data_IF_112712195268
#
_entry.id   IF_112712195268
#
_cell.length_a   1.000
_cell.length_b   1.000
_cell.length_c   1.000
_cell.angle_alpha   90.00
_cell.angle_beta   90.00
_cell.angle_gamma   90.00
#
_symmetry.space_group_name_H-M   'P 1'
#
loop_
_entity.id
_entity.type
_entity.pdbx_description
1 polymer ?
#
# COMPACT_ATOMS: atom_id res chain seq x y z
N UNK A 1 -7.30 -6.87 6.85
CA UNK A 1 -6.53 -6.19 5.74
C UNK A 1 -7.04 -6.89 4.59
N UNK A 2 -7.60 -7.24 3.72
CA UNK A 2 -8.06 -8.22 2.56
C UNK A 2 -8.23 -6.84 1.48
N UNK A 3 -6.90 -7.13 0.26
CA UNK A 3 -6.43 -6.30 -0.46
C UNK A 3 -6.42 -6.93 -1.82
N UNK A 4 -7.48 -7.09 -2.82
CA UNK A 4 -8.20 -7.07 -4.12
C UNK A 4 -7.37 -6.17 -4.96
N UNK A 5 -6.79 -6.44 -6.20
CA UNK A 5 -5.94 -5.69 -7.61
C UNK A 5 -6.82 -5.40 -9.04
N UNK A 6 -8.06 -6.52 -8.66
CA UNK A 6 -9.47 -6.31 -10.07
C UNK A 6 -10.88 -6.19 -9.09
N UNK A 7 -11.54 -5.53 -9.87
CA UNK A 7 -12.71 -5.33 -9.89
C UNK A 7 -13.37 -6.93 -9.79
N UNK A 8 -13.58 -7.86 -10.41
CA UNK A 8 -13.98 -8.98 -10.68
C UNK A 8 -13.18 -9.76 -9.42
N UNK A 9 -12.11 -9.74 -8.85
CA UNK A 9 -11.86 -10.30 -7.63
C UNK A 9 -12.24 -9.71 -6.24
N UNK A 10 -12.04 -8.33 -6.56
CA UNK A 10 -13.46 -7.88 -5.72
C UNK A 10 -14.43 -8.22 -5.49
N UNK A 11 -15.18 -8.45 -6.49
CA UNK A 11 -16.20 -8.96 -6.28
C UNK A 11 -16.79 -10.44 -6.32
N UNK A 12 -15.31 -11.67 -6.21
CA UNK A 12 -15.24 -12.63 -5.91
C UNK A 12 -15.19 -13.20 -4.81
N UNK A 13 -14.49 -11.69 -4.03
CA UNK A 13 -13.64 -12.13 -2.78
C UNK A 13 -15.25 -11.52 -1.68
N UNK A 14 -15.47 -10.50 -2.04
CA UNK A 14 -16.84 -9.49 -1.34
C UNK A 14 -18.09 -10.77 -0.99
N UNK A 15 -17.99 -12.13 -1.88
CA UNK A 15 -19.12 -12.53 -1.09
C UNK A 15 -18.55 -13.89 -0.23
N UNK A 16 -17.19 -13.54 0.21
CA UNK A 16 -16.81 -14.29 2.07
C UNK A 16 -16.29 -13.27 2.54
N UNK A 17 -15.91 -12.59 2.27
CA UNK A 17 -14.91 -11.51 3.11
C UNK A 17 -14.87 -9.79 2.81
N UNK A 18 -14.81 -9.06 4.10
CA UNK A 18 -14.94 -7.17 3.39
C UNK A 18 -13.47 -7.23 2.89
N UNK A 19 -12.92 -6.61 1.55
CA UNK A 19 -11.81 -6.32 1.00
C UNK A 19 -11.77 -5.18 0.14
N UNK A 20 -11.13 -4.44 0.22
CA UNK A 20 -10.65 -3.04 -0.22
C UNK A 20 -9.88 -3.21 -2.11
N UNK A 21 -10.31 -2.73 -2.79
CA UNK A 21 -9.69 -2.57 -4.79
C UNK A 21 -8.65 -1.98 -4.30
N UNK A 22 -7.30 -2.01 -4.17
CA UNK A 22 -6.45 -1.00 -4.53
C UNK A 22 -5.51 -1.95 -5.64
N UNK A 23 -6.23 -1.70 -7.20
CA UNK A 23 -5.30 -2.11 -8.10
C UNK A 23 -3.48 -1.43 -8.24
N UNK A 24 -3.01 -2.64 -9.33
CA UNK A 24 -1.46 -2.18 -9.34
C UNK A 24 -0.95 -0.76 -10.13
N UNK A 25 -0.28 -0.42 -9.59
CA UNK A 25 0.62 0.54 -10.36
C UNK A 25 2.01 0.62 -10.74
N UNK A 26 2.82 1.34 -11.23
CA UNK A 26 4.14 1.52 -12.22
C UNK A 26 4.95 2.43 -11.17
N UNK A 27 6.86 2.52 -11.31
CA UNK A 27 6.97 3.32 -11.13
C UNK A 27 7.51 4.59 -12.09
N UNK A 28 6.14 5.18 -12.43
CA UNK A 28 5.60 6.59 -13.37
C UNK A 28 6.27 6.99 -13.98
N UNK A 29 7.01 7.92 -12.70
CA UNK A 29 7.96 8.91 -12.80
C UNK A 29 9.41 7.99 -13.35
N UNK A 30 9.73 7.01 -13.35
CA UNK A 30 10.51 6.25 -13.66
C UNK A 30 10.67 6.07 -15.38
N UNK A 31 9.42 5.50 -15.89
CA UNK A 31 9.20 5.17 -16.85
C UNK A 31 8.69 5.90 -18.01
N UNK A 32 8.57 7.15 -17.22
CA UNK A 32 8.43 8.76 -18.10
C UNK A 32 9.53 9.69 -18.66
N UNK A 33 10.30 9.11 -18.07
CA UNK A 33 12.26 9.82 -18.65
C UNK A 33 12.23 8.84 -19.56
N UNK A 34 13.39 9.39 -20.77
CA UNK A 34 13.66 8.76 -21.62
C UNK A 34 15.02 7.94 -20.79
N UNK A 35 15.37 6.68 -21.76
CA UNK A 35 16.59 6.27 -21.08
C UNK A 35 17.78 6.84 -21.46
N UNK A 36 18.88 6.46 -20.65
CA UNK A 36 20.11 6.86 -21.21
C UNK A 36 20.81 6.36 -22.48
N UNK A 37 20.36 4.99 -22.89
CA UNK A 37 20.66 4.01 -23.89
C UNK A 37 19.18 3.22 -24.14
N UNK A 38 19.15 3.37 -25.77
CA UNK A 38 18.00 2.09 -26.23
C UNK A 38 18.92 0.82 -26.39
N UNK A 39 17.53 0.22 -25.88
CA UNK A 39 18.25 -1.32 -26.25
C UNK A 39 18.17 -2.19 -27.30
N UNK A 40 17.11 -1.69 -27.69
CA UNK A 40 16.72 -2.08 -29.26
C UNK A 40 16.86 -1.29 -30.29
N UNK A 41 17.60 -1.37 -31.57
CA UNK A 41 17.42 -0.40 -32.34
C UNK A 41 16.56 -1.24 -34.10
N UNK A 42 16.12 -0.22 -34.89
CA UNK A 42 15.57 -1.00 -36.00
C UNK A 42 14.99 0.49 -36.82
N UNK A 43 15.06 0.14 -38.21
CA UNK A 43 14.07 1.10 -39.36
C UNK A 43 12.86 0.99 -39.46
N UNK A 44 12.62 -0.71 -39.12
CA UNK A 44 11.14 -1.00 -38.93
C UNK A 44 10.44 -0.35 -37.43
N UNK A 45 8.83 -0.39 -38.23
CA UNK A 45 7.82 0.31 -36.78
C UNK A 45 8.49 -1.41 -35.91
N UNK A 46 8.26 -0.76 -34.63
CA UNK A 46 8.44 -2.12 -33.38
C UNK A 46 7.38 -2.22 -32.69
N UNK A 47 6.80 -3.20 -32.62
CA UNK A 47 5.39 -3.54 -31.78
C UNK A 47 6.09 -4.40 -30.57
N UNK A 48 6.34 -4.03 -29.31
CA UNK A 48 6.83 -4.79 -27.85
C UNK A 48 5.64 -5.14 -27.36
N UNK A 49 6.41 -6.14 -26.50
CA UNK A 49 5.75 -6.87 -25.13
C UNK A 49 6.93 -7.00 -24.55
N UNK A 50 6.63 -6.39 -23.10
CA UNK A 50 7.62 -7.78 -21.99
C UNK A 50 7.09 -7.53 -21.03
N UNK A 51 7.22 -8.98 -20.32
CA UNK A 51 6.77 -9.29 -19.08
C UNK A 51 6.60 -11.22 -19.36
N UNK A 52 6.53 -12.26 -18.36
CA UNK A 52 6.26 -13.36 -18.37
C UNK A 52 5.29 -13.72 -19.65
N UNK A 53 6.28 -14.79 -20.76
CA UNK A 53 5.34 -15.82 -22.38
C UNK A 53 5.07 -16.60 -20.95
N UNK A 54 3.61 -16.93 -21.06
CA UNK A 54 3.06 -18.41 -20.47
C UNK A 54 1.88 -18.81 -21.34
N UNK A 55 1.61 -20.01 -20.64
CA UNK A 55 -0.01 -20.42 -21.35
C UNK A 55 -1.32 -19.14 -21.54
N UNK A 56 -0.96 -18.12 -20.97
CA UNK A 56 -1.86 -17.00 -21.00
C UNK A 56 -1.53 -16.11 -21.62
N UNK A 57 -0.30 -15.79 -22.51
CA UNK A 57 -0.06 -15.43 -23.62
C UNK A 57 -0.17 -15.50 -24.89
N UNK A 58 -1.48 -15.02 -25.54
CA UNK A 58 -1.81 -15.06 -27.12
C UNK A 58 -1.11 -15.48 -28.08
N UNK A 59 0.22 -16.09 -27.99
CA UNK A 59 1.19 -16.30 -29.04
C UNK A 59 0.89 -16.06 -30.41
N UNK A 60 -0.32 -17.14 -30.58
CA UNK A 60 -0.84 -17.17 -31.80
C UNK A 60 -1.49 -16.08 -32.46
N UNK A 61 -2.22 -15.43 -31.93
CA UNK A 61 -2.81 -14.24 -32.14
C UNK A 61 -1.48 -13.01 -32.61
N UNK A 62 -0.44 -12.89 -31.31
CA UNK A 62 1.01 -12.64 -31.80
C UNK A 62 1.87 -13.03 -33.28
N UNK A 63 1.41 -14.03 -33.74
CA UNK A 63 2.32 -14.78 -34.87
C UNK A 63 1.25 -14.44 -36.21
N UNK A 64 -0.33 -14.09 -36.04
CA UNK A 64 -1.09 -13.25 -36.85
C UNK A 64 -1.38 -12.36 -37.34
N UNK A 65 -0.52 -11.14 -36.06
CA UNK A 65 -0.21 -9.85 -36.14
C UNK A 65 0.37 -9.87 -36.93
N UNK A 66 2.26 -10.70 -37.07
CA UNK A 66 3.14 -10.90 -37.25
C UNK A 66 3.29 -10.95 -39.19
N UNK A 67 2.33 -11.85 -39.21
CA UNK A 67 2.37 -12.23 -40.42
C UNK A 67 1.64 -11.22 -41.33
N UNK A 68 0.13 -10.34 -40.79
CA UNK A 68 -0.50 -9.65 -41.25
C UNK A 68 0.71 -8.34 -41.55
N UNK A 69 1.83 -7.86 -40.89
CA UNK A 69 2.86 -6.70 -41.15
C UNK A 69 4.19 -7.49 -41.10
N UNK A 70 4.55 -7.95 -42.36
CA UNK A 70 5.77 -8.53 -42.39
C UNK A 70 6.86 -7.14 -42.76
N UNK A 71 6.29 -5.93 -42.61
CA UNK A 71 7.60 -4.69 -42.47
C UNK A 71 7.31 -4.24 -41.31
N UNK A 72 6.82 -4.73 -39.83
CA UNK A 72 6.89 -4.50 -38.65
C UNK A 72 7.59 -5.44 -38.27
N UNK A 73 8.40 -5.50 -36.86
CA UNK A 73 9.28 -5.77 -35.63
C UNK A 73 8.35 -6.22 -34.59
N UNK A 74 8.30 -7.45 -33.74
CA UNK A 74 7.60 -7.64 -33.05
C UNK A 74 8.26 -8.41 -32.06
N UNK A 75 8.56 -7.49 -30.48
CA UNK A 75 9.80 -7.85 -30.11
C UNK A 75 9.18 -7.96 -28.70
N UNK A 76 9.43 -9.57 -27.94
CA UNK A 76 8.98 -10.01 -26.96
C UNK A 76 9.87 -10.41 -26.27
N UNK A 77 9.94 -9.73 -25.04
CA UNK A 77 11.09 -9.83 -23.47
C UNK A 77 10.39 -10.85 -23.09
N UNK A 78 10.88 -11.44 -22.39
CA UNK A 78 10.46 -12.22 -20.79
C UNK A 78 10.97 -14.01 -21.09
N UNK A 79 10.38 -14.67 -19.69
CA UNK A 79 10.31 -16.37 -19.66
C UNK A 79 9.43 -16.82 -20.68
N UNK A 80 9.64 -17.83 -20.90
CA UNK A 80 9.07 -18.54 -22.10
C UNK A 80 8.59 -19.89 -21.22
N UNK A 81 8.70 -19.90 -19.56
CA UNK A 81 8.95 -21.34 -19.59
C UNK A 81 7.46 -22.23 -19.27
N UNK A 82 6.17 -21.80 -20.01
CA UNK A 82 5.17 -22.48 -20.49
C UNK A 82 4.32 -22.11 -21.64
N UNK A 83 5.30 -21.38 -22.33
CA UNK A 83 4.47 -21.41 -23.69
C UNK A 83 5.43 -21.75 -25.06
N UNK A 84 4.60 -22.81 -25.50
CA UNK A 84 5.11 -23.47 -27.13
C UNK A 84 5.71 -22.34 -27.72
N UNK A 85 6.79 -21.92 -28.19
CA UNK A 85 7.94 -20.69 -29.10
C UNK A 85 8.02 -21.20 -30.39
N UNK A 86 7.67 -22.72 -30.75
CA UNK A 86 8.57 -23.34 -31.85
C UNK A 86 7.60 -22.45 -33.42
N UNK A 87 6.71 -22.10 -33.43
CA UNK A 87 6.13 -21.51 -34.73
C UNK A 87 6.49 -20.21 -34.25
N UNK A 88 6.53 -19.18 -33.37
CA UNK A 88 7.06 -17.74 -33.63
C UNK A 88 8.54 -17.55 -33.86
N UNK A 89 9.16 -19.00 -33.78
CA UNK A 89 10.54 -19.07 -33.72
C UNK A 89 10.95 -19.34 -35.41
N UNK A 90 9.74 -19.36 -35.80
CA UNK A 90 9.91 -19.86 -37.60
C UNK A 90 9.46 -18.53 -38.32
N UNK A 91 8.39 -17.39 -37.54
CA UNK A 91 8.51 -16.16 -38.15
C UNK A 91 9.04 -15.02 -37.81
N UNK A 92 9.72 -14.83 -39.20
CA UNK A 92 11.39 -14.10 -39.38
C UNK A 92 11.31 -12.52 -38.56
N UNK A 93 10.01 -12.50 -38.32
CA UNK A 93 9.74 -10.41 -37.43
C UNK A 93 9.59 -10.46 -36.58
N UNK A 94 9.19 -12.03 -35.92
CA UNK A 94 9.11 -12.17 -34.12
C UNK A 94 10.54 -12.33 -33.68
N UNK A 95 10.90 -11.33 -32.38
CA UNK A 95 12.42 -11.45 -31.72
C UNK A 95 11.88 -11.92 -30.02
N UNK A 96 12.41 -13.15 -30.17
CA UNK A 96 12.32 -14.11 -28.53
C UNK A 96 13.69 -13.06 -27.97
N UNK A 97 13.54 -12.00 -27.00
CA UNK A 97 14.77 -11.56 -26.30
C UNK A 97 14.90 -12.38 -25.30
N UNK A 98 14.09 -13.07 -24.45
CA UNK A 98 14.32 -13.40 -23.14
C UNK A 98 14.47 -12.67 -22.18
N UNK A 99 14.74 -13.10 -21.00
CA UNK A 99 14.84 -12.45 -20.00
C UNK A 99 15.81 -11.24 -19.39
N UNK A 100 15.68 -10.05 -19.17
CA UNK A 100 16.64 -8.71 -19.15
C UNK A 100 16.47 -8.13 -17.37
N UNK A 101 17.43 -7.84 -17.08
CA UNK A 101 17.62 -7.18 -15.97
C UNK A 101 16.41 -6.10 -16.00
N UNK A 102 15.57 -5.74 -15.20
CA UNK A 102 14.21 -4.78 -15.08
C UNK A 102 14.94 -3.39 -15.36
N UNK A 103 16.04 -2.82 -15.14
CA UNK A 103 16.72 -1.73 -15.55
C UNK A 103 16.73 -1.01 -16.49
N UNK A 104 16.84 -2.63 -17.92
CA UNK A 104 16.86 -1.98 -18.95
C UNK A 104 15.91 -2.24 -20.07
N UNK A 105 14.53 -2.57 -19.32
CA UNK A 105 13.08 -2.38 -19.51
C UNK A 105 12.89 -1.33 -20.26
N UNK A 106 13.30 -0.21 -19.56
CA UNK A 106 13.12 0.96 -20.26
C UNK A 106 13.81 1.48 -21.27
N UNK A 107 14.84 1.13 -21.45
CA UNK A 107 15.84 0.92 -22.90
C UNK A 107 15.24 0.31 -24.12
N UNK A 108 14.14 -0.70 -23.62
CA UNK A 108 13.39 -1.27 -24.64
C UNK A 108 12.29 -0.93 -25.10
N UNK A 109 11.50 -0.27 -23.92
CA UNK A 109 10.22 0.16 -23.76
C UNK A 109 10.10 1.78 -24.89
N UNK A 110 11.49 2.26 -24.62
CA UNK A 110 11.32 3.54 -25.51
C UNK A 110 12.06 3.55 -27.16
N UNK A 111 12.42 2.02 -26.96
CA UNK A 111 12.00 1.84 -28.84
C UNK A 111 11.25 1.21 -29.22
N UNK A 112 10.06 0.98 -28.47
CA UNK A 112 8.58 0.26 -28.95
C UNK A 112 7.93 1.87 -29.37
N UNK A 113 7.70 1.48 -31.08
CA UNK A 113 6.50 2.13 -31.15
C UNK A 113 5.21 2.34 -30.62
N UNK A 114 4.53 0.92 -30.58
CA UNK A 114 3.33 0.11 -30.12
C UNK A 114 3.58 -0.97 -28.80
N UNK A 115 2.97 -0.96 -27.72
CA UNK A 115 3.05 -1.83 -26.69
C UNK A 115 1.69 -2.79 -27.15
N UNK A 116 1.68 -3.72 -26.80
CA UNK A 116 0.85 -4.92 -26.59
C UNK A 116 0.49 -5.92 -25.47
N UNK A 117 -0.32 -6.23 -24.98
CA UNK A 117 -1.08 -6.58 -24.24
C UNK A 117 -2.06 -8.12 -24.76
N UNK A 118 -1.53 -8.67 -25.48
CA UNK A 118 -2.20 -10.13 -26.07
C UNK A 118 -2.54 -10.99 -24.85
N UNK A 119 -3.64 -11.16 -24.37
CA UNK A 119 -4.08 -12.45 -23.42
C UNK A 119 -4.81 -13.24 -23.74
N UNK A 120 -5.23 -14.58 -23.57
CA UNK A 120 -6.24 -15.13 -23.84
C UNK A 120 -7.26 -14.90 -22.11
N UNK A 121 -7.98 -14.92 -22.28
CA UNK A 121 -9.24 -14.80 -21.63
C UNK A 121 -9.53 -15.91 -20.66
N UNK A 122 -8.60 -16.22 -19.66
CA UNK A 122 -8.55 -17.39 -18.84
C UNK A 122 -9.26 -17.14 -17.73
N UNK A 123 -9.62 -17.62 -16.55
CA UNK A 123 -10.03 -17.44 -15.09
C UNK A 123 -8.92 -16.39 -14.63
N UNK A 124 -7.77 -16.59 -14.49
CA UNK A 124 -6.53 -16.03 -14.41
C UNK A 124 -6.79 -14.80 -15.21
N UNK A 125 -6.96 -14.34 -16.00
CA UNK A 125 -6.70 -13.14 -16.39
C UNK A 125 -7.92 -12.69 -16.50
N UNK A 126 -9.12 -12.97 -16.41
CA UNK A 126 -10.41 -12.10 -15.95
C UNK A 126 -10.07 -11.52 -14.48
N UNK A 127 -9.14 -12.21 -13.54
CA UNK A 127 -8.85 -11.31 -12.17
C UNK A 127 -7.78 -10.44 -11.99
N UNK A 128 -6.92 -10.34 -13.00
CA UNK A 128 -5.42 -10.06 -13.38
C UNK A 128 -5.50 -8.36 -13.74
N UNK A 129 -5.68 -7.49 -12.92
CA UNK A 129 -4.91 -5.82 -13.50
C UNK A 129 -3.64 -5.59 -13.88
N UNK A 130 -3.10 -5.61 -14.72
CA UNK A 130 -1.94 -5.68 -15.90
C UNK A 130 -1.12 -4.46 -15.50
N UNK A 131 0.04 -5.11 -14.44
CA UNK A 131 1.40 -3.86 -14.52
C UNK A 131 2.03 -3.25 -15.28
N UNK A 132 1.97 -3.70 -16.69
CA UNK A 132 2.77 -3.13 -17.44
C UNK A 132 2.15 -2.32 -18.58
N UNK A 133 0.81 -2.19 -18.21
CA UNK A 133 -0.49 -1.23 -18.93
C UNK A 133 0.39 0.14 -18.24
N UNK A 134 0.61 0.03 -17.05
CA UNK A 134 1.03 1.77 -16.11
C UNK A 134 2.39 1.93 -16.61
N UNK A 135 3.27 1.00 -16.93
CA UNK A 135 4.41 1.20 -17.64
C UNK A 135 4.71 1.42 -18.73
N UNK A 136 3.59 1.03 -19.74
CA UNK A 136 3.71 1.65 -21.15
C UNK A 136 2.78 2.82 -21.23
N UNK A 137 2.37 3.34 -20.18
CA UNK A 137 1.47 4.61 -20.46
C UNK A 137 2.34 5.39 -19.45
N UNK A 138 3.06 5.59 -18.95
CA UNK A 138 4.50 5.87 -17.77
C UNK A 138 4.89 6.41 -19.02
N UNK A 139 5.45 6.13 -20.20
CA UNK A 139 6.25 6.11 -21.40
C UNK A 139 5.69 6.88 -22.51
N UNK A 140 4.42 7.07 -22.48
CA UNK A 140 3.02 7.61 -23.05
C UNK A 140 3.20 6.82 -24.21
N UNK A 141 2.92 5.45 -24.47
CA UNK A 141 3.54 4.55 -25.64
C UNK A 141 2.17 4.20 -25.76
N UNK A 142 1.58 4.32 -27.28
CA UNK A 142 0.04 3.74 -27.40
C UNK A 142 -0.03 1.88 -27.12
N UNK A 143 -0.98 1.48 -26.45
CA UNK A 143 -1.25 0.26 -26.08
C UNK A 143 -2.35 -0.73 -27.20
N UNK A 144 -2.22 -1.80 -27.53
CA UNK A 144 -3.07 -2.85 -27.82
C UNK A 144 -3.19 -3.69 -27.06
N UNK A 145 -4.81 -3.92 -26.59
CA UNK A 145 -5.01 -4.94 -25.80
C UNK A 145 -6.11 -5.84 -26.11
N UNK A 146 -6.24 -7.25 -25.64
CA UNK A 146 -7.17 -7.65 -25.43
C UNK A 146 -8.41 -7.25 -24.47
N UNK A 147 -9.27 -7.58 -25.20
CA UNK A 147 -10.85 -6.93 -24.29
C UNK A 147 -10.92 -7.91 -22.91
N UNK A 148 -10.06 -7.48 -22.14
CA UNK A 148 -10.04 -8.06 -20.69
C UNK A 148 -10.84 -6.61 -19.93
N UNK A 149 -11.56 -7.01 -18.57
CA UNK A 149 -12.41 -6.68 -17.74
C UNK A 149 -11.46 -5.24 -17.29
N UNK A 150 -10.42 -5.32 -16.77
CA UNK A 150 -9.59 -4.26 -16.33
C UNK A 150 -9.52 -3.11 -17.49
N UNK A 151 -9.32 -3.58 -18.59
CA UNK A 151 -8.76 -2.81 -19.61
C UNK A 151 -9.97 -1.87 -20.64
N UNK A 152 -10.81 -2.54 -20.14
CA UNK A 152 -12.14 -2.01 -20.39
C UNK A 152 -12.78 -0.52 -20.13
N UNK A 153 -12.36 -0.49 -18.56
CA UNK A 153 -12.20 0.29 -17.50
C UNK A 153 -11.15 2.29 -18.04
N UNK A 154 -10.29 1.43 -19.11
CA UNK A 154 -9.53 2.82 -19.25
C UNK A 154 -9.52 2.64 -20.72
N UNK A 155 -10.43 2.53 -21.38
CA UNK A 155 -10.12 2.37 -23.11
C UNK A 155 -9.97 3.74 -23.45
N UNK A 156 -9.90 4.73 -22.93
CA UNK A 156 -9.74 6.17 -23.16
C UNK A 156 -8.36 6.48 -23.64
N UNK A 157 -7.41 5.52 -22.71
CA UNK A 157 -5.90 5.39 -22.77
C UNK A 157 -5.64 4.69 -23.81
N UNK A 158 -6.34 2.89 -23.85
CA UNK A 158 -5.66 1.45 -24.39
C UNK A 158 -6.69 1.30 -25.93
N UNK A 159 -6.20 1.03 -26.87
CA UNK A 159 -6.52 0.10 -27.51
C UNK A 159 -7.74 -1.18 -27.45
N UNK A 160 -8.71 -1.33 -27.05
CA UNK A 160 -9.27 -2.54 -26.42
C UNK A 160 -9.87 -3.54 -27.77
N UNK A 161 -9.18 -4.57 -27.95
CA UNK A 161 -9.71 -5.66 -29.28
C UNK A 161 -10.39 -6.53 -28.42
N UNK A 162 -11.17 -7.12 -29.06
CA UNK A 162 -12.60 -8.27 -29.01
C UNK A 162 -12.23 -9.64 -29.89
N UNK A 163 -11.42 -9.26 -31.05
CA UNK A 163 -10.76 -10.29 -31.90
C UNK A 163 -9.68 -10.21 -32.27
N UNK A 164 -9.15 -11.11 -32.96
CA UNK A 164 -7.83 -11.26 -33.61
C UNK A 164 -7.86 -10.16 -35.12
N UNK A 165 -9.01 -9.86 -35.45
CA UNK A 165 -9.20 -8.95 -36.98
C UNK A 165 -8.55 -7.27 -36.28
N UNK A 166 -9.68 -6.86 -35.03
CA UNK A 166 -9.76 -5.85 -34.45
C UNK A 166 -8.86 -5.66 -34.12
N UNK A 167 -7.75 -6.41 -33.19
CA UNK A 167 -6.41 -6.37 -32.49
C UNK A 167 -5.24 -5.97 -33.80
N UNK A 168 -5.28 -6.70 -35.00
CA UNK A 168 -4.18 -6.58 -35.85
C UNK A 168 -4.86 -4.91 -36.50
N UNK A 169 -5.79 -4.76 -36.63
CA UNK A 169 -6.14 -3.60 -37.10
C UNK A 169 -5.63 -2.27 -35.88
N UNK A 170 -5.84 -2.30 -34.80
CA UNK A 170 -5.88 -1.40 -33.81
C UNK A 170 -4.29 -1.05 -33.54
N UNK A 171 -3.25 -2.22 -34.21
CA UNK A 171 -2.05 -2.08 -34.12
C UNK A 171 -1.28 -0.66 -35.34
N UNK A 172 -1.84 -1.23 -36.24
CA UNK A 172 -1.71 -0.19 -37.46
C UNK A 172 -2.48 1.16 -37.16
N UNK A 173 -4.01 1.34 -36.64
CA UNK A 173 -4.10 2.57 -35.99
C UNK A 173 -3.12 3.16 -34.59
N UNK A 174 -2.97 2.66 -33.86
CA UNK A 174 -2.42 2.72 -32.71
C UNK A 174 -0.61 3.31 -32.91
N UNK A 175 -0.01 2.95 -34.21
CA UNK A 175 1.19 3.25 -35.00
C UNK A 175 0.86 4.58 -35.75
N UNK A 176 0.21 4.53 -36.38
CA UNK A 176 -0.38 5.84 -37.33
C UNK A 176 -0.43 7.26 -36.06
N UNK A 177 -1.43 7.18 -34.75
CA UNK A 177 -1.13 7.53 -33.73
C UNK A 177 -0.45 8.10 -32.52
N UNK A 178 0.89 7.34 -33.12
CA UNK A 178 1.83 6.97 -31.70
C UNK A 178 2.41 7.82 -31.42
N UNK A 179 2.69 9.18 -32.66
CA UNK A 179 3.35 10.72 -31.65
C UNK A 179 2.50 11.74 -31.79
N UNK A 180 0.84 11.05 -31.32
CA UNK A 180 -0.02 12.18 -31.01
C UNK A 180 -0.08 13.34 -29.82
N UNK A 181 0.43 14.21 -29.50
CA UNK A 181 0.85 14.77 -28.62
C UNK A 181 -0.58 14.56 -27.93
N UNK A 182 -1.62 14.83 -28.04
CA UNK A 182 -2.72 14.55 -27.02
C UNK A 182 -2.54 13.30 -26.42
N UNK A 183 -2.56 12.24 -27.22
CA UNK A 183 -2.58 10.59 -26.64
C UNK A 183 -1.63 10.55 -25.64
N UNK A 184 -0.15 11.14 -26.03
CA UNK A 184 1.07 10.99 -25.12
C UNK A 184 0.78 11.82 -23.84
N UNK A 185 0.26 13.15 -23.88
CA UNK A 185 -0.32 13.36 -22.75
C UNK A 185 -0.96 12.79 -21.69
N UNK A 186 -2.38 12.39 -22.08
CA UNK A 186 -3.55 11.66 -22.23
C UNK A 186 -2.68 10.49 -20.99
N UNK A 187 -2.21 9.58 -21.87
CA UNK A 187 -1.67 8.57 -21.37
C UNK A 187 -0.64 8.79 -20.23
N UNK A 188 0.47 9.78 -20.03
CA UNK A 188 1.11 9.92 -19.40
C UNK A 188 0.49 10.69 -17.47
N UNK A 189 -0.33 11.37 -17.78
CA UNK A 189 -1.55 11.85 -16.63
C UNK A 189 -2.10 10.34 -16.07
N UNK A 190 -2.62 9.77 -16.96
CA UNK A 190 -3.22 8.32 -16.44
C UNK A 190 -2.26 7.12 -15.74
N UNK A 191 -1.05 7.35 -15.81
CA UNK A 191 -0.07 6.40 -15.04
C UNK A 191 0.34 7.22 -14.26
N UNK A 192 0.43 8.65 -14.06
CA UNK A 192 0.66 9.69 -12.91
C UNK A 192 0.14 9.07 -11.70
N UNK A 193 -1.38 9.62 -12.14
CA UNK A 193 -2.70 9.02 -11.12
C UNK A 193 -2.46 8.10 -10.91
N UNK A 194 -1.99 6.70 -11.38
CA UNK A 194 -2.21 5.59 -10.51
C UNK A 194 -0.44 4.93 -10.56
N UNK A 195 0.23 5.69 -10.14
CA UNK A 195 1.85 5.19 -9.71
C UNK A 195 1.73 4.71 -8.16
N UNK A 196 2.98 3.95 -7.64
CA UNK A 196 2.59 3.47 -6.33
C UNK A 196 2.47 4.22 -5.21
N UNK A 197 3.32 5.28 -5.16
CA UNK A 197 2.82 6.55 -4.28
C UNK A 197 1.54 6.67 -3.64
N UNK A 198 0.99 6.91 -4.77
CA UNK A 198 -0.92 7.02 -4.55
C UNK A 198 -1.72 5.74 -4.39
N UNK A 199 -0.82 4.44 -4.37
CA UNK A 199 -1.62 3.13 -3.80
C UNK A 199 -1.03 3.11 -2.51
N UNK A 200 -0.32 3.83 -2.00
CA UNK A 200 0.41 3.39 -0.94
C UNK A 200 -0.48 4.19 -0.32
N UNK A 201 -0.85 5.40 -0.27
CA UNK A 201 -1.45 6.37 0.45
C UNK A 201 -2.93 6.09 0.45
N UNK A 202 -3.58 5.48 -0.48
CA UNK A 202 -4.76 4.96 -0.35
C UNK A 202 -4.77 3.47 0.62
N UNK A 203 -3.76 2.53 0.21
CA UNK A 203 -3.39 1.26 1.77
C UNK A 203 -3.72 2.04 3.09
N UNK A 204 -2.77 2.81 3.37
CA UNK A 204 -2.81 3.52 4.53
C UNK A 204 -3.95 4.06 4.99
N UNK A 205 -4.34 4.80 4.18
CA UNK A 205 -6.07 5.38 4.60
C UNK A 205 -6.90 4.48 4.89
N UNK A 206 -6.93 3.29 4.27
CA UNK A 206 -7.77 2.22 4.08
C UNK A 206 -7.62 1.32 5.58
N UNK A 207 -6.22 1.66 5.58
CA UNK A 207 -5.85 1.34 7.17
C UNK A 207 -6.26 1.89 8.13
N UNK A 208 -6.34 3.20 8.48
CA UNK A 208 -6.87 3.78 9.32
C UNK A 208 -8.34 3.60 9.75
N UNK A 209 -8.75 2.97 8.64
CA UNK A 209 -10.39 2.92 8.77
C UNK A 209 -10.78 2.14 9.27
N UNK A 210 -9.94 0.88 9.33
CA UNK A 210 -9.91 -0.32 10.12
C UNK A 210 -9.89 0.02 11.42
N UNK A 211 -8.85 0.62 11.92
CA UNK A 211 -8.58 0.68 13.13
C UNK A 211 -9.01 1.95 14.04
N UNK A 212 -9.94 1.79 14.75
CA UNK A 212 -10.74 2.69 15.08
C UNK A 212 -9.82 3.89 16.28
N UNK A 213 -10.09 5.26 16.02
CA UNK A 213 -9.28 6.03 16.35
C UNK A 213 -9.57 5.97 17.98
N UNK A 214 -8.20 6.30 18.46
CA UNK A 214 -7.84 6.62 20.19
C UNK A 214 -7.21 7.52 20.74
N UNK A 215 -7.74 7.85 21.67
CA UNK A 215 -7.39 8.63 22.51
C UNK A 215 -6.49 8.63 24.07
N UNK A 216 -5.18 9.08 24.00
CA UNK A 216 -4.42 8.59 25.17
C UNK A 216 -4.30 9.58 25.59
N UNK A 217 -5.18 9.63 27.45
CA UNK A 217 -4.88 10.65 27.94
C UNK A 217 -4.29 10.13 29.43
N UNK A 218 -3.45 11.47 29.37
CA UNK A 218 -2.31 11.46 30.26
C UNK A 218 -2.70 12.71 31.20
N UNK A 219 -2.78 12.24 32.74
CA UNK A 219 -2.82 13.38 33.61
C UNK A 219 -1.23 13.29 34.58
N UNK A 220 -0.87 14.13 34.53
CA UNK A 220 0.83 14.70 34.71
C UNK A 220 0.45 15.30 36.29
N UNK A 221 1.26 15.03 37.17
CA UNK A 221 1.64 16.18 38.64
C UNK A 221 2.94 15.89 39.58
N UNK A 222 3.73 16.52 38.97
CA UNK A 222 5.33 16.94 39.08
C UNK A 222 5.88 15.45 38.68
N UNK A 223 6.92 14.92 39.32
CA UNK A 223 7.47 13.70 38.43
C UNK A 223 7.94 13.70 37.36
N UNK A 224 9.08 14.41 36.97
CA UNK A 224 9.55 15.15 35.62
C UNK A 224 9.99 13.43 35.15
N UNK A 225 11.05 12.89 35.67
CA UNK A 225 11.60 11.57 35.37
C UNK A 225 10.48 10.56 34.73
N UNK A 226 9.30 10.10 35.49
CA UNK A 226 8.29 9.48 35.38
C UNK A 226 7.60 9.58 34.47
N UNK A 227 7.42 10.83 34.09
CA UNK A 227 6.35 11.49 33.27
C UNK A 227 7.25 11.16 31.92
N UNK A 228 8.75 11.71 32.08
CA UNK A 228 9.81 11.28 30.40
C UNK A 228 9.64 9.93 30.05
N UNK A 229 10.02 8.94 31.20
CA UNK A 229 10.12 7.67 30.95
C UNK A 229 8.65 6.82 30.02
N UNK A 230 7.77 7.29 30.75
CA UNK A 230 6.37 7.25 30.59
C UNK A 230 6.17 7.66 28.52
N UNK A 231 6.32 8.87 28.54
CA UNK A 231 5.93 9.42 27.18
C UNK A 231 7.38 8.96 25.91
N UNK A 232 8.31 8.55 26.63
CA UNK A 232 9.10 7.89 25.77
C UNK A 232 9.09 6.63 25.01
N UNK A 233 8.56 5.56 26.47
CA UNK A 233 7.33 4.48 25.60
C UNK A 233 6.73 4.68 24.98
N UNK A 234 5.89 5.42 25.37
CA UNK A 234 4.82 5.32 24.43
C UNK A 234 4.98 5.47 22.96
N UNK A 235 5.62 6.34 23.06
CA UNK A 235 5.91 7.06 21.28
C UNK A 235 7.01 5.67 20.73
N UNK A 236 7.71 5.06 21.56
CA UNK A 236 8.69 3.76 21.04
C UNK A 236 7.63 2.54 21.04
N UNK A 237 6.69 2.44 21.43
CA UNK A 237 6.31 1.15 21.61
C UNK A 237 4.66 1.25 20.92
N UNK A 238 3.94 2.48 20.72
CA UNK A 238 2.59 2.79 19.82
C UNK A 238 2.74 2.67 18.41
N UNK A 239 2.65 1.53 17.92
CA UNK A 239 2.61 1.41 16.51
C UNK A 239 0.84 1.06 15.84
N UNK A 240 0.01 1.58 16.66
CA UNK A 240 -1.06 1.66 16.35
C UNK A 240 -1.14 2.88 15.62
N UNK A 241 -2.28 2.95 14.26
CA UNK A 241 -2.22 3.74 13.09
C UNK A 241 -2.91 5.11 13.54
N UNK A 242 -3.58 5.08 13.96
CA UNK A 242 -4.92 5.97 14.71
C UNK A 242 -4.69 6.66 15.86
N UNK A 243 -4.16 7.26 16.56
CA UNK A 243 -4.12 7.55 18.08
C UNK A 243 -3.56 9.35 17.73
N UNK A 244 -4.23 9.47 19.42
CA UNK A 244 -4.02 10.80 19.78
C UNK A 244 -3.25 10.92 20.70
N UNK A 245 -3.08 11.69 21.25
CA UNK A 245 -2.32 11.69 23.25
C UNK A 245 -2.73 13.10 23.73
N UNK A 246 -3.50 13.60 24.81
CA UNK A 246 -3.86 14.25 25.56
C UNK A 246 -3.03 14.24 26.57
N UNK A 247 -2.29 15.49 26.91
CA UNK A 247 -1.44 15.55 28.28
C UNK A 247 -2.08 16.75 29.31
N UNK A 248 -2.60 16.17 29.97
CA UNK A 248 -3.22 17.48 30.97
C UNK A 248 -2.26 17.51 32.23
N UNK A 249 -1.04 18.43 32.43
CA UNK A 249 -0.89 18.53 33.42
C UNK A 249 -1.61 19.67 34.62
N UNK A 250 -1.32 18.81 36.14
CA UNK A 250 -1.97 19.36 37.15
C UNK A 250 -1.61 20.32 38.06
N UNK A 251 -1.33 21.31 37.16
CA UNK A 251 -0.36 22.36 37.67
C UNK A 251 1.36 21.95 38.57
N UNK A 252 1.38 21.27 37.91
CA UNK A 252 3.21 20.86 38.46
C UNK A 252 4.18 22.38 38.43
N UNK A 253 4.64 21.91 39.80
CA UNK A 253 5.75 22.96 40.15
C UNK A 253 7.29 22.65 40.01
N UNK A 254 7.60 21.50 39.00
CA UNK A 254 8.70 21.52 38.39
C UNK A 254 9.07 21.83 37.13
N UNK A 255 10.10 20.86 36.88
CA UNK A 255 10.19 21.28 35.56
C UNK A 255 9.41 20.55 34.31
N UNK A 256 8.18 19.77 34.41
CA UNK A 256 7.36 19.06 34.16
C UNK A 256 6.36 20.08 32.90
N UNK A 257 6.59 21.07 33.20
CA UNK A 257 5.05 22.13 32.18
C UNK A 257 6.40 22.19 30.84
N UNK A 258 7.54 22.71 31.47
CA UNK A 258 8.64 22.98 30.03
C UNK A 258 8.96 22.06 29.54
N UNK A 259 8.87 20.82 30.33
CA UNK A 259 9.24 19.64 29.27
C UNK A 259 8.11 19.37 28.62
N UNK A 260 6.70 19.44 28.68
CA UNK A 260 5.53 19.14 28.10
C UNK A 260 5.12 20.15 26.91
N UNK A 261 5.77 21.39 27.37
CA UNK A 261 5.68 22.39 25.95
C UNK A 261 6.35 22.41 24.99
N UNK A 262 7.80 21.42 25.18
CA UNK A 262 8.89 21.01 24.18
C UNK A 262 7.93 19.66 22.91
N UNK A 263 7.52 19.09 24.08
CA UNK A 263 7.33 17.37 23.61
C UNK A 263 5.94 17.67 22.91
N UNK A 264 5.55 18.67 23.46
CA UNK A 264 4.28 18.93 22.05
C UNK A 264 4.28 19.86 21.07
N UNK A 265 5.25 20.42 20.85
CA UNK A 265 5.68 21.29 19.82
C UNK A 265 6.21 20.23 18.78
N UNK A 266 7.01 19.66 19.42
CA UNK A 266 7.93 18.45 18.57
C UNK A 266 6.72 17.10 17.55
N UNK A 267 5.21 16.87 18.39
CA UNK A 267 4.87 15.68 17.93
C UNK A 267 3.24 16.63 17.46
N UNK A 268 3.09 16.30 16.36
CA UNK A 268 1.82 17.04 15.75
C UNK A 268 0.57 16.16 16.28
N UNK A 269 0.67 15.01 16.80
CA UNK A 269 -0.64 14.00 16.74
C UNK A 269 -0.64 14.18 19.15
N UNK A 270 -0.22 15.43 19.51
CA UNK A 270 0.05 15.69 20.90
C UNK A 270 -0.71 17.11 21.59
N UNK A 271 -1.70 17.04 21.97
CA UNK A 271 -2.67 17.90 22.81
C UNK A 271 -2.04 18.27 24.06
N UNK A 272 -1.81 19.53 24.37
CA UNK A 272 -1.30 19.85 26.09
C UNK A 272 -2.05 20.90 26.62
N UNK A 273 -2.59 20.50 27.64
CA UNK A 273 -3.23 21.16 28.70
C UNK A 273 -2.81 21.26 29.67
N UNK A 274 -2.49 22.88 30.38
CA UNK A 274 -1.85 23.25 32.09
C UNK A 274 -2.80 23.54 32.37
N UNK A 275 -3.12 22.90 33.64
CA UNK A 275 -4.27 23.38 34.66
C UNK A 275 -3.60 24.53 35.61
N UNK A 276 -4.42 25.51 35.73
CA UNK A 276 -3.83 26.58 36.02
C UNK A 276 -3.66 26.20 37.99
N UNK A 277 -4.31 24.80 38.15
CA UNK A 277 -4.41 24.47 39.54
C UNK A 277 -4.26 22.92 39.93
N UNK A 278 -4.24 22.53 40.63
CA UNK A 278 -4.80 20.83 40.89
C UNK A 278 -6.22 20.70 41.01
N UNK A 279 -6.50 19.93 40.42
CA UNK A 279 -8.32 19.52 40.72
C UNK A 279 -8.70 18.30 40.83
N UNK A 280 -7.59 17.07 41.02
CA UNK A 280 -7.04 15.89 41.59
C UNK A 280 -7.02 15.31 40.36
N UNK A 281 -7.51 13.73 40.69
CA UNK A 281 -6.86 12.62 39.52
C UNK A 281 -8.04 12.43 38.76
N UNK A 282 -9.83 12.30 39.18
CA UNK A 282 -10.37 12.07 38.50
C UNK A 282 -10.78 13.25 37.47
N UNK A 283 -10.80 14.42 38.11
CA UNK A 283 -11.54 15.71 37.61
C UNK A 283 -10.05 15.94 36.02
N UNK A 284 -8.84 15.67 37.01
CA UNK A 284 -7.69 16.11 35.58
C UNK A 284 -8.02 15.14 34.30
N UNK A 285 -8.58 13.81 35.20
CA UNK A 285 -8.89 12.67 33.72
C UNK A 285 -10.12 13.13 32.59
N UNK A 286 -10.83 13.67 33.48
CA UNK A 286 -12.47 14.34 32.89
C UNK A 286 -12.00 14.96 31.54
N UNK A 287 -11.08 16.45 32.42
CA UNK A 287 -10.34 16.99 31.34
C UNK A 287 -9.80 16.65 30.25
N UNK A 288 -8.76 15.99 29.95
CA UNK A 288 -8.44 14.88 29.26
C UNK A 288 -9.67 14.24 28.39
N UNK A 289 -10.26 13.70 29.11
CA UNK A 289 -11.50 13.33 28.48
C UNK A 289 -12.25 14.05 27.38
N UNK A 290 -12.84 14.93 27.98
CA UNK A 290 -13.74 16.52 26.99
C UNK A 290 -12.72 16.65 26.09
N UNK A 291 -11.52 16.82 25.87
CA UNK A 291 -10.43 17.18 24.85
C UNK A 291 -10.21 16.07 23.73
N UNK A 292 -10.56 14.60 24.07
CA UNK A 292 -10.42 14.13 23.22
C UNK A 292 -11.00 13.56 22.09
N UNK A 293 -11.28 13.15 20.72
CA UNK A 293 -11.47 12.51 19.90
C UNK A 293 -11.97 11.73 19.09
N UNK A 294 -11.46 10.45 19.89
CA UNK A 294 -10.75 9.16 19.72
C UNK A 294 -12.29 8.47 20.02
N UNK A 295 -12.87 7.39 19.09
CA UNK A 295 -13.87 6.30 19.72
C UNK A 295 -13.62 5.69 21.06
N UNK A 296 -12.11 5.48 20.89
CA UNK A 296 -11.74 4.45 22.62
C UNK A 296 -10.64 6.18 23.16
N UNK A 297 -11.15 5.60 24.43
CA UNK A 297 -10.18 6.49 25.56
C UNK A 297 -9.48 5.70 26.15
N UNK A 298 -7.97 5.79 26.41
CA UNK A 298 -7.45 4.63 26.89
C UNK A 298 -6.81 6.14 27.99
N UNK A 299 -7.03 5.87 29.32
CA UNK A 299 -6.68 6.77 30.62
C UNK A 299 -5.14 5.96 30.94
N UNK A 300 -4.26 6.86 31.38
CA UNK A 300 -2.89 6.39 31.18
C UNK A 300 -2.30 7.08 32.54
N UNK A 301 -1.77 6.54 33.78
CA UNK A 301 -1.03 7.07 34.32
C UNK A 301 0.37 7.34 34.11
N UNK A 302 1.06 8.48 34.18
CA UNK A 302 2.34 9.29 33.97
C UNK A 302 3.65 8.29 34.25
N UNK A 303 3.40 7.36 35.21
CA UNK A 303 4.29 6.31 35.93
C UNK A 303 4.14 4.59 35.03
N UNK A 304 3.47 4.98 33.90
CA UNK A 304 3.26 3.43 33.17
C UNK A 304 4.42 3.39 32.02
N UNK A 305 5.03 2.39 32.13
CA UNK A 305 5.76 1.97 30.93
C UNK A 305 5.09 1.27 30.32
N UNK A 306 4.91 1.38 28.41
CA UNK A 306 4.35 0.56 27.54
C UNK A 306 5.16 -0.17 27.01
N UNK A 307 4.77 -1.47 26.65
CA UNK A 307 6.02 -2.42 25.62
C UNK A 307 4.76 -2.42 24.93
N UNK A 308 5.39 -2.93 23.20
CA UNK A 308 5.24 -3.57 22.15
C UNK A 308 3.43 -3.91 21.80
N UNK A 309 2.89 -3.61 20.64
CA UNK A 309 1.53 -3.82 20.66
C UNK A 309 0.69 -3.82 22.11
N UNK A 310 0.85 -2.96 23.00
CA UNK A 310 0.11 -2.57 24.39
C UNK A 310 -1.16 -1.91 23.60
N UNK A 311 -1.06 -1.27 22.87
CA UNK A 311 -2.75 -0.28 22.54
C UNK A 311 -3.63 -1.38 21.22
N UNK A 312 -2.92 -2.20 20.48
CA UNK A 312 -3.65 -3.09 19.38
C UNK A 312 -4.19 -4.49 20.61
N UNK A 313 -3.32 -4.69 21.52
CA UNK A 313 -4.04 -5.97 22.32
C UNK A 313 -4.95 -5.13 23.22
N UNK A 314 -5.44 -4.24 23.84
CA UNK A 314 -6.41 -3.77 24.24
C UNK A 314 -7.78 -3.91 22.77
N UNK A 315 -7.57 -2.54 22.02
CA UNK A 315 -8.50 -2.54 21.21
C UNK A 315 -9.40 -3.66 20.37
N UNK A 316 -8.23 -4.77 20.33
CA UNK A 316 -9.14 -5.87 19.60
C UNK A 316 -9.95 -6.35 20.05
N UNK A 317 -10.31 -6.62 20.98
CA UNK A 317 -11.38 -6.81 22.18
C UNK A 317 -12.40 -5.92 21.94
N UNK A 318 -12.65 -4.55 21.86
CA UNK A 318 -13.59 -4.16 21.44
C UNK A 318 -14.40 -4.34 19.73
N UNK A 319 -13.33 -4.65 18.81
CA UNK A 319 -13.44 -4.96 17.58
C UNK A 319 -14.09 -6.71 17.55
N UNK A 320 -14.04 -7.43 18.57
CA UNK A 320 -14.68 -8.70 18.41
C UNK A 320 -16.16 -8.92 19.53
N UNK A 321 -16.18 -8.17 20.07
CA UNK A 321 -17.37 -7.83 21.20
C UNK A 321 -17.91 -6.47 21.26
N UNK A 322 -18.82 -5.92 20.65
CA UNK A 322 -18.98 -4.67 21.22
C UNK A 322 -20.44 -4.49 22.51
N UNK A 323 -20.64 -5.69 23.13
CA UNK A 323 -20.82 -5.54 24.55
C UNK A 323 -19.82 -4.40 25.30
N UNK A 324 -18.68 -4.85 25.15
CA UNK A 324 -17.37 -4.55 26.02
C UNK A 324 -17.53 -2.89 25.93
N UNK A 325 -17.82 -2.61 27.48
CA UNK A 325 -17.63 -1.33 27.82
C UNK A 325 -17.03 -0.80 28.55
N UNK A 326 -15.90 -1.15 28.99
CA UNK A 326 -14.68 -1.28 30.00
C UNK A 326 -13.40 -2.23 29.41
N UNK A 327 -12.25 -2.08 29.54
CA UNK A 327 -11.04 -3.21 29.50
C UNK A 327 -10.06 -2.41 30.21
N UNK A 328 -9.26 -3.30 30.80
CA UNK A 328 -7.89 -2.58 31.59
C UNK A 328 -7.04 -3.92 31.11
N UNK A 329 -6.04 -3.10 31.18
CA UNK A 329 -4.98 -4.19 31.29
C UNK A 329 -4.52 -5.25 32.40
N UNK A 330 -3.62 -6.02 32.05
CA UNK A 330 -2.96 -6.50 33.86
C UNK A 330 -1.57 -5.86 33.58
N UNK A 331 -1.01 -5.91 34.51
CA UNK A 331 -0.29 -4.95 35.24
C UNK A 331 0.92 -5.76 36.46
N UNK A 332 1.67 -4.97 36.38
CA UNK A 332 2.52 -5.53 37.44
C UNK A 332 2.58 -5.16 39.23
N UNK A 333 1.95 -3.83 38.52
CA UNK A 333 1.92 -3.06 39.77
C UNK A 333 0.36 -2.49 39.57
N UNK A 334 -0.22 -2.75 40.84
CA UNK A 334 -2.09 -2.93 40.56
C UNK A 334 -2.71 -2.86 42.01
N UNK A 335 -3.70 -2.91 42.97
CA UNK A 335 -3.94 -3.32 44.27
C UNK A 335 -5.33 -4.18 43.99
N UNK A 336 -5.23 -4.76 42.71
CA UNK A 336 -6.46 -5.80 42.63
C UNK A 336 -5.85 -7.12 41.79
N UNK A 337 -6.89 -7.65 41.55
CA UNK A 337 -6.90 -9.15 40.15
C UNK A 337 -6.33 -8.58 39.15
N UNK A 338 -5.85 -7.81 38.36
CA UNK A 338 -4.81 -7.28 37.63
C UNK A 338 -3.36 -7.53 37.70
N UNK A 339 -3.01 -8.05 39.17
CA UNK A 339 -1.79 -7.19 39.23
C UNK A 339 -1.03 -9.32 38.71
N UNK A 340 -0.29 -9.22 37.57
CA UNK A 340 1.10 -10.10 37.60
C UNK A 340 2.14 -10.19 38.35
N UNK A 341 2.46 -10.90 38.57
CA UNK A 341 3.83 -11.48 39.77
C UNK A 341 4.55 -11.72 38.08
N UNK A 342 5.52 -10.96 37.98
CA UNK A 342 7.12 -10.64 37.34
C UNK A 342 8.09 -10.55 37.57
N UNK A 343 9.39 -10.96 37.50
CA UNK A 343 10.36 -10.78 37.86
C UNK A 343 11.43 -10.11 36.25
N UNK A 344 12.40 -9.69 36.93
CA UNK A 344 13.21 -8.70 35.68
C UNK A 344 14.15 -7.96 36.55
N UNK A 345 15.31 -7.64 36.25
CA UNK A 345 15.91 -6.99 36.45
C UNK A 345 16.32 -6.11 35.85
N UNK A 346 16.06 -5.77 34.22
CA UNK A 346 15.78 -4.47 33.45
C UNK A 346 14.72 -4.22 32.88
N UNK A 347 14.24 -3.50 32.29
CA UNK A 347 13.27 -3.08 31.26
C UNK A 347 12.80 -3.41 29.89
N UNK A 348 14.43 -4.04 30.02
CA UNK A 348 14.37 -4.90 28.33
C UNK A 348 13.72 -6.04 28.71
N UNK A 349 14.27 -6.91 30.12
CA UNK A 349 13.78 -8.23 30.35
C UNK A 349 12.27 -7.99 30.62
N UNK A 350 12.18 -6.91 31.40
CA UNK A 350 10.43 -6.98 31.56
C UNK A 350 9.10 -6.69 30.51
N UNK A 351 9.86 -5.86 29.08
CA UNK A 351 9.64 -5.87 27.96
C UNK A 351 9.45 -7.21 27.29
N UNK A 352 10.13 -8.07 27.76
CA UNK A 352 10.66 -9.36 26.88
C UNK A 352 9.02 -10.58 27.59
N UNK A 353 9.68 -10.63 29.21
CA UNK A 353 8.54 -11.21 30.25
C UNK A 353 7.02 -10.82 30.06
N UNK A 354 6.93 -9.92 29.64
CA UNK A 354 5.38 -8.80 29.46
C UNK A 354 4.98 -9.54 27.96
N UNK A 355 6.05 -9.35 27.03
CA UNK A 355 5.11 -10.37 25.67
C UNK A 355 5.23 -11.97 25.29
N UNK A 356 5.84 -12.55 26.73
CA UNK A 356 5.71 -13.68 26.63
C UNK A 356 4.08 -13.98 27.31
N UNK A 357 3.93 -13.20 28.60
CA UNK A 357 2.86 -13.42 29.29
C UNK A 357 1.46 -12.96 28.47
N UNK A 358 1.50 -12.11 27.89
CA UNK A 358 0.45 -11.87 27.08
C UNK A 358 0.27 -12.38 25.51
N UNK A 359 1.63 -12.93 25.15
CA UNK A 359 1.63 -14.42 24.15
C UNK A 359 0.61 -15.42 24.45
N UNK A 360 0.73 -15.82 25.61
CA UNK A 360 0.77 -17.04 26.33
C UNK A 360 -1.13 -16.89 26.45
N UNK A 361 -1.32 -15.64 27.13
CA UNK A 361 -3.06 -15.37 27.64
C UNK A 361 -3.79 -14.72 25.97
N UNK A 362 -2.93 -14.79 25.14
CA UNK A 362 -3.67 -13.81 23.86
C UNK A 362 -4.82 -14.70 23.12
N UNK A 363 -5.17 -15.95 23.65
CA UNK A 363 -5.97 -16.66 22.93
C UNK A 363 -7.56 -17.12 23.87
N UNK A 364 -7.18 -16.69 25.09
CA UNK A 364 -8.38 -16.61 26.15
C UNK A 364 -9.67 -15.60 25.73
#
# INVERSE_FOLDING_TARGET
LVVTSSATLSEKVAKERKNTLIRNAADSNWFSQPPETLRYHSDKPVVGYFGAISDWFDLDLVIKAAQAYPDYEFVLIGSTYMCDTRLAQSVKNIQLIGEVPYADLKGYLYAFDVCIIPFKLTDLILHTNPVKLYEYLAAGKPVVATAMPELLLVKEHVYVSHDSESFIRDIQTALNTKDEPAGIQSRKEFALENQWSNRVEKLEQTIETIYPSVSIVVLTYNNLEFTRACLDSLLEFTNYPNWELVIVDNASSDGTPKFLQTFAEQNDNVKLILNAENVGFSAGNNIGIQNSTGEYIVLLNNDTLMTRGWLWGLIRYFLRDDSLGLLGPVTNNIGNEAKVQMMYNTMEEMAIESRVYTSEHSRQ
#
